data_IF_959682815758
#
_entry.id   IF_959682815758
#
_cell.length_a   1.000
_cell.length_b   1.000
_cell.length_c   1.000
_cell.angle_alpha   90.00
_cell.angle_beta   90.00
_cell.angle_gamma   90.00
#
_symmetry.space_group_name_H-M   'P 1'
#
loop_
_entity.id
_entity.type
_entity.pdbx_description
1 polymer ?
#
# COMPACT_ATOMS: atom_id res chain seq x y z
N UNK A 1 24.06 23.12 -16.30
CA UNK A 1 25.48 22.78 -16.62
C UNK A 1 26.40 24.11 -16.70
N UNK A 2 26.15 24.65 -15.76
CA UNK A 2 26.98 25.96 -15.18
C UNK A 2 28.20 25.82 -15.00
N UNK A 3 29.30 27.04 -14.94
CA UNK A 3 30.28 26.76 -14.41
C UNK A 3 30.42 26.94 -12.93
N UNK A 4 29.85 26.97 -12.17
CA UNK A 4 29.56 26.60 -11.16
C UNK A 4 29.30 25.12 -10.63
N UNK A 5 28.57 24.57 -11.15
CA UNK A 5 28.45 22.93 -10.81
C UNK A 5 29.96 22.58 -10.94
N UNK A 6 31.21 22.95 -11.33
CA UNK A 6 32.26 22.50 -11.26
C UNK A 6 32.80 22.40 -9.91
N UNK A 7 32.06 23.21 -8.98
CA UNK A 7 33.02 23.57 -7.45
C UNK A 7 31.98 22.77 -6.66
N UNK A 8 31.08 21.81 -6.76
CA UNK A 8 30.02 21.30 -6.10
C UNK A 8 30.74 20.39 -5.52
N UNK A 9 30.26 20.05 -4.37
CA UNK A 9 30.66 18.75 -3.46
C UNK A 9 29.70 17.07 -4.05
N UNK A 10 29.84 16.32 -3.79
CA UNK A 10 29.29 14.71 -4.45
C UNK A 10 27.90 14.57 -4.20
N UNK A 11 27.02 15.85 -2.90
CA UNK A 11 25.92 15.52 -2.11
C UNK A 11 25.21 16.73 -3.27
N UNK A 12 26.11 17.66 -3.80
CA UNK A 12 25.35 18.59 -4.58
C UNK A 12 25.90 18.57 -5.83
N UNK A 13 26.40 17.71 -6.29
CA UNK A 13 26.40 16.97 -8.05
C UNK A 13 25.08 15.84 -7.98
N UNK A 14 25.22 15.37 -6.65
CA UNK A 14 23.77 13.96 -6.71
C UNK A 14 22.93 14.71 -6.85
N UNK A 15 22.47 16.05 -5.73
CA UNK A 15 21.03 16.26 -5.90
C UNK A 15 21.09 17.17 -7.18
N UNK A 16 21.83 17.43 -7.85
CA UNK A 16 21.83 18.32 -9.04
C UNK A 16 21.23 17.44 -10.55
N UNK A 17 21.98 16.48 -10.61
CA UNK A 17 21.69 15.23 -11.04
C UNK A 17 20.57 14.71 -11.03
N UNK A 18 19.88 14.27 -10.12
CA UNK A 18 18.61 13.53 -9.65
C UNK A 18 17.95 14.36 -10.43
N UNK A 19 17.79 16.04 -9.71
CA UNK A 19 16.47 16.99 -10.16
C UNK A 19 16.99 17.15 -11.89
N UNK A 20 17.65 17.50 -12.24
CA UNK A 20 17.88 17.29 -13.76
C UNK A 20 17.03 16.16 -14.95
N UNK A 21 17.40 15.15 -13.68
CA UNK A 21 16.61 13.52 -14.55
C UNK A 21 15.57 13.69 -14.05
N UNK A 22 14.90 14.37 -13.05
CA UNK A 22 13.28 14.21 -12.37
C UNK A 22 12.29 15.35 -13.50
N UNK A 23 13.08 16.51 -14.04
CA UNK A 23 12.94 17.30 -14.66
C UNK A 23 12.65 17.18 -16.05
N UNK A 24 13.51 16.05 -16.54
CA UNK A 24 13.21 15.08 -17.94
C UNK A 24 12.17 14.10 -17.84
N UNK A 25 12.07 13.88 -16.73
CA UNK A 25 11.00 12.30 -16.85
C UNK A 25 9.76 13.11 -16.28
N UNK A 26 9.53 14.23 -15.81
CA UNK A 26 8.52 15.29 -16.32
C UNK A 26 7.92 15.80 -17.77
N UNK A 27 8.54 15.70 -18.23
CA UNK A 27 8.63 15.79 -19.79
C UNK A 27 8.76 17.28 -20.44
N UNK A 28 9.25 18.07 -19.88
CA UNK A 28 9.52 19.05 -19.75
C UNK A 28 9.90 19.57 -21.14
N UNK A 29 10.79 18.98 -21.53
CA UNK A 29 11.76 18.87 -23.19
C UNK A 29 10.68 18.14 -24.21
N UNK A 30 9.48 17.63 -24.14
CA UNK A 30 8.53 17.58 -25.11
C UNK A 30 7.90 18.59 -25.50
N UNK A 31 7.43 18.41 -26.96
CA UNK A 31 6.70 19.33 -27.97
C UNK A 31 5.24 19.75 -26.85
N UNK A 32 4.92 21.02 -26.84
CA UNK A 32 3.31 21.10 -26.38
C UNK A 32 1.95 19.69 -26.46
N UNK A 33 1.89 19.80 -27.56
CA UNK A 33 0.94 18.35 -27.53
C UNK A 33 1.38 17.21 -26.68
N UNK A 34 2.48 16.87 -26.89
CA UNK A 34 3.00 15.86 -25.99
C UNK A 34 3.27 15.70 -24.81
N UNK A 35 3.64 17.05 -24.19
CA UNK A 35 3.47 17.60 -22.49
C UNK A 35 2.08 17.58 -22.19
N UNK A 36 0.81 17.86 -23.14
CA UNK A 36 -0.11 18.16 -22.57
C UNK A 36 -0.86 16.31 -22.46
N UNK A 37 -0.50 15.43 -23.28
CA UNK A 37 -0.70 14.28 -23.17
C UNK A 37 0.06 13.21 -22.19
N UNK A 38 1.10 13.72 -21.40
CA UNK A 38 1.83 13.17 -20.23
C UNK A 38 1.05 13.62 -19.45
N UNK A 39 0.88 14.90 -19.18
CA UNK A 39 -0.18 15.44 -17.97
C UNK A 39 -1.31 14.99 -17.83
N UNK A 40 -2.16 14.59 -18.85
CA UNK A 40 -3.21 13.88 -19.03
C UNK A 40 -3.03 12.10 -18.34
N UNK A 41 -2.24 11.53 -19.00
CA UNK A 41 -1.42 10.21 -18.56
C UNK A 41 -1.27 10.37 -17.16
N UNK A 42 -0.64 11.36 -16.36
CA UNK A 42 -0.50 11.36 -15.26
C UNK A 42 -1.02 11.44 -14.49
N UNK A 43 -1.94 11.79 -14.74
CA UNK A 43 -3.34 12.38 -14.26
C UNK A 43 -4.26 11.05 -14.05
N UNK A 44 -4.53 10.33 -15.07
CA UNK A 44 -5.17 9.28 -14.97
C UNK A 44 -4.15 8.02 -14.39
N UNK A 45 -3.03 8.03 -14.32
CA UNK A 45 -2.35 6.83 -13.66
C UNK A 45 -2.67 7.29 -11.91
N UNK A 46 -2.35 8.61 -11.82
CA UNK A 46 -2.68 8.95 -10.25
C UNK A 46 -3.93 8.82 -9.64
N UNK A 47 -5.13 8.76 -10.52
CA UNK A 47 -6.42 8.65 -10.03
C UNK A 47 -7.07 7.23 -10.23
N UNK A 48 -6.10 6.23 -10.89
CA UNK A 48 -6.42 4.50 -11.16
C UNK A 48 -5.72 3.96 -9.66
N UNK A 49 -4.02 4.66 -9.58
CA UNK A 49 -3.70 4.20 -8.07
C UNK A 49 -4.66 4.43 -6.78
N UNK A 50 -5.12 5.66 -6.82
CA UNK A 50 -5.66 5.61 -5.39
C UNK A 50 -7.58 4.93 -5.98
N UNK A 51 -7.60 5.13 -6.78
CA UNK A 51 -8.80 3.82 -7.21
C UNK A 51 -8.70 2.29 -6.96
N UNK A 52 -7.16 2.07 -7.35
CA UNK A 52 -6.59 0.49 -6.65
C UNK A 52 -6.70 -0.03 -5.62
N UNK A 53 -6.07 1.37 -4.59
CA UNK A 53 -5.50 1.65 -3.50
C UNK A 53 -7.11 0.92 -2.55
N UNK A 54 -8.03 2.36 -2.86
CA UNK A 54 -8.77 1.80 -2.24
C UNK A 54 -10.00 0.91 -2.23
N UNK A 55 -10.01 0.37 -4.20
CA UNK A 55 -10.64 -0.96 -3.51
C UNK A 55 -10.12 -2.06 -3.08
N UNK A 56 -8.33 -2.23 -2.82
CA UNK A 56 -7.94 -3.17 -1.98
C UNK A 56 -8.34 -3.24 -0.93
N UNK A 57 -8.27 -1.78 -0.32
CA UNK A 57 -8.75 -2.05 0.89
C UNK A 57 -10.03 -2.01 1.44
N UNK A 58 -11.22 -1.78 0.58
CA UNK A 58 -12.38 -2.16 0.69
C UNK A 58 -12.58 -3.97 0.38
N UNK A 59 -11.72 -4.41 -0.26
CA UNK A 59 -12.36 -5.81 -1.09
C UNK A 59 -11.37 -6.54 0.78
N UNK A 60 -10.45 -6.08 1.02
CA UNK A 60 -9.44 -6.70 2.73
C UNK A 60 -10.54 -7.16 3.29
N UNK A 61 -10.96 -5.39 4.23
CA UNK A 61 -12.50 -5.49 5.06
C UNK A 61 -13.36 -5.77 4.66
N UNK A 62 -13.81 -6.16 3.43
CA UNK A 62 -15.13 -6.83 3.06
C UNK A 62 -15.10 -8.07 3.34
N UNK A 63 -14.08 -9.15 3.41
CA UNK A 63 -13.74 -10.35 3.54
C UNK A 63 -13.80 -10.78 5.09
N UNK A 64 -14.47 -11.60 5.82
CA UNK A 64 -14.75 -12.10 7.11
C UNK A 64 -14.99 -13.33 7.41
N UNK A 65 -14.62 -14.08 7.64
CA UNK A 65 -14.69 -15.26 8.48
C UNK A 65 -15.45 -15.34 9.88
N UNK A 66 -16.40 -15.54 10.11
CA UNK A 66 -17.02 -15.70 11.36
C UNK A 66 -16.70 -17.13 11.64
N UNK A 67 -15.89 -17.37 13.21
CA UNK A 67 -15.95 -19.08 13.93
C UNK A 67 -16.30 -19.17 14.99
N UNK A 68 -17.51 -20.15 15.08
CA UNK A 68 -17.69 -20.48 16.73
C UNK A 68 -17.20 -21.20 17.02
N UNK A 69 -16.90 -22.12 16.59
CA UNK A 69 -15.76 -23.30 17.04
C UNK A 69 -14.38 -22.84 17.61
N UNK A 70 -13.98 -23.37 18.50
CA UNK A 70 -12.64 -22.69 19.01
C UNK A 70 -11.70 -23.70 18.51
N UNK A 71 -12.36 -25.18 18.51
CA UNK A 71 -11.76 -26.06 17.79
C UNK A 71 -10.79 -26.17 16.63
N UNK A 72 -11.50 -25.21 15.63
CA UNK A 72 -11.32 -24.42 14.64
C UNK A 72 -9.88 -24.03 14.32
N UNK A 73 -9.49 -23.17 15.74
CA UNK A 73 -8.99 -22.42 15.94
C UNK A 73 -7.73 -23.13 16.72
N UNK A 74 -7.14 -24.14 16.44
CA UNK A 74 -6.47 -25.40 17.18
C UNK A 74 -5.00 -24.47 16.39
N UNK A 75 -3.76 -24.67 17.24
CA UNK A 75 -3.21 -23.99 16.76
C UNK A 75 -2.48 -22.58 16.62
N UNK A 76 -3.58 -22.06 16.47
CA UNK A 76 -3.15 -20.03 17.25
C UNK A 76 -2.98 -19.76 18.24
N UNK A 77 -1.89 -18.84 18.36
CA UNK A 77 -1.83 -18.39 19.73
C UNK A 77 -2.40 -17.66 20.50
N UNK A 78 -2.96 -17.31 21.73
CA UNK A 78 -3.71 -16.53 22.31
C UNK A 78 -3.87 -15.11 22.07
N UNK A 79 -2.85 -14.62 22.01
CA UNK A 79 -3.09 -13.22 21.44
C UNK A 79 -4.00 -13.22 19.81
N UNK A 80 -3.51 -14.00 19.20
CA UNK A 80 -4.75 -14.06 17.88
C UNK A 80 -5.78 -14.47 18.12
N UNK A 81 -6.38 -15.29 19.24
CA UNK A 81 -7.65 -15.66 19.18
C UNK A 81 -8.17 -14.23 20.36
N UNK A 82 -7.23 -13.46 21.21
CA UNK A 82 -8.17 -12.32 21.63
C UNK A 82 -8.52 -11.03 20.59
N UNK A 83 -7.69 -11.23 19.64
CA UNK A 83 -7.61 -9.92 18.35
C UNK A 83 -8.64 -10.90 17.31
N UNK A 84 -8.96 -11.91 17.06
CA UNK A 84 -10.46 -12.20 16.64
C UNK A 84 -11.61 -11.87 17.00
N UNK A 85 -11.12 -12.26 18.32
CA UNK A 85 -12.53 -12.13 19.25
C UNK A 85 -13.33 -10.74 18.91
N UNK A 86 -11.90 -9.85 19.71
CA UNK A 86 -11.89 -8.38 19.58
C UNK A 86 -12.79 -7.49 18.54
N UNK A 87 -12.12 -8.50 17.19
CA UNK A 87 -12.85 -8.14 15.58
C UNK A 87 -14.43 -8.80 15.62
N UNK A 88 -14.25 -9.45 16.25
CA UNK A 88 -15.97 -10.60 16.47
C UNK A 88 -17.11 -9.19 16.81
N UNK A 89 -16.51 -8.72 18.32
CA UNK A 89 -17.18 -8.27 18.91
C UNK A 89 -17.73 -6.95 18.62
N UNK A 90 -16.53 -6.08 17.85
CA UNK A 90 -16.53 -4.55 17.11
C UNK A 90 -17.70 -5.09 15.67
N UNK A 91 -18.08 -5.94 15.32
CA UNK A 91 -18.77 -6.35 14.50
C UNK A 91 -20.47 -6.67 14.83
N UNK A 92 -20.34 -6.81 16.45
CA UNK A 92 -21.73 -7.00 17.07
C UNK A 92 -21.56 -8.62 16.79
N UNK A 93 -20.46 -9.18 16.35
CA UNK A 93 -20.77 -11.15 16.43
C UNK A 93 -20.29 -11.71 17.71
N UNK A 94 -20.94 -12.89 17.55
CA UNK A 94 -20.32 -13.83 18.63
C UNK A 94 -19.60 -14.74 18.19
N UNK A 95 -18.35 -15.07 18.53
CA UNK A 95 -17.43 -16.23 18.42
C UNK A 95 -15.50 -15.02 17.59
N UNK A 96 -15.23 -15.82 17.02
CA UNK A 96 -13.57 -15.35 16.64
C UNK A 96 -14.06 -14.77 14.86
N UNK A 97 -13.57 -13.41 14.52
CA UNK A 97 -13.47 -13.28 13.09
C UNK A 97 -12.16 -13.42 12.61
N UNK A 98 -11.85 -13.77 11.64
CA UNK A 98 -10.99 -14.16 10.44
C UNK A 98 -11.43 -12.66 9.59
N UNK A 99 -10.00 -12.20 9.47
CA UNK A 99 -9.91 -10.86 8.36
C UNK A 99 -8.83 -11.44 7.68
N UNK A 100 -8.54 -11.00 6.73
CA UNK A 100 -7.47 -10.64 5.76
C UNK A 100 -6.62 -9.70 6.17
N UNK A 101 -6.84 -9.16 6.98
CA UNK A 101 -5.57 -7.97 7.90
C UNK A 101 -4.60 -8.55 7.97
N UNK A 102 -3.45 -7.86 8.06
CA UNK A 102 -2.11 -8.66 8.09
C UNK A 102 -1.63 -9.83 9.22
N UNK A 103 -2.37 -9.04 10.50
CA UNK A 103 -2.56 -9.81 11.63
C UNK A 103 -3.08 -10.77 11.69
N UNK A 104 -4.38 -11.22 10.70
CA UNK A 104 -4.66 -12.26 11.22
C UNK A 104 -4.59 -13.08 10.26
N UNK A 105 -4.83 -13.01 8.81
CA UNK A 105 -3.95 -13.42 7.76
C UNK A 105 -2.78 -14.00 8.37
N UNK A 106 -1.39 -13.28 8.94
CA UNK A 106 -0.41 -14.34 9.15
C UNK A 106 -0.31 -15.17 10.10
N UNK A 107 -1.56 -14.78 11.54
CA UNK A 107 -1.45 -15.80 12.20
C UNK A 107 -2.33 -17.06 11.91
N UNK A 108 -3.30 -17.44 11.07
CA UNK A 108 -3.66 -18.14 10.29
C UNK A 108 -2.99 -19.00 9.79
N UNK A 109 -2.15 -18.44 8.75
CA UNK A 109 -1.11 -18.94 8.00
C UNK A 109 -0.27 -19.40 8.36
N UNK A 110 0.50 -18.83 9.52
CA UNK A 110 1.61 -19.33 10.01
C UNK A 110 1.15 -20.94 11.30
N UNK A 111 -0.02 -20.38 11.97
CA UNK A 111 -0.16 -21.65 12.95
C UNK A 111 -1.30 -22.26 12.86
N UNK A 112 -2.33 -21.70 12.35
CA UNK A 112 -3.49 -22.53 11.88
C UNK A 112 -3.18 -24.34 11.70
N UNK A 113 -3.52 -25.51 12.50
CA UNK A 113 -3.50 -26.93 12.35
C UNK A 113 -4.45 -27.18 11.35
#
# INVERSE_FOLDING_TARGET
NGPEAATFDVGQKTILEQSLRDFRLSGIDLPPEQQKRYAEVQSKLSELGSQFSNQLLDATQAWTKLVTDESALAGLTDSAKQQMAAAAKAKDLEGYLITLEFPSYYAVMTYAE
#
